data_IF_634029494118
#
_entry.id   IF_634029494118
#
_cell.length_a   1.000
_cell.length_b   1.000
_cell.length_c   1.000
_cell.angle_alpha   90.00
_cell.angle_beta   90.00
_cell.angle_gamma   90.00
#
_symmetry.space_group_name_H-M   'P 1'
#
loop_
_entity.id
_entity.type
_entity.pdbx_description
1 polymer ?
#
# COMPACT_ATOMS: atom_id res chain seq x y z
N UNK A 1 60.78 -61.45 -16.21
CA UNK A 1 61.11 -60.92 -15.83
C UNK A 1 60.39 -59.20 -15.25
N UNK A 2 60.36 -59.47 -13.72
CA UNK A 2 60.29 -60.52 -13.05
C UNK A 2 59.05 -60.13 -11.92
N UNK A 3 58.12 -60.88 -11.29
CA UNK A 3 57.73 -61.27 -9.96
C UNK A 3 57.14 -60.38 -9.21
N UNK A 4 55.99 -60.37 -8.54
CA UNK A 4 55.80 -60.71 -7.57
C UNK A 4 56.76 -60.09 -5.70
N UNK A 5 55.82 -59.24 -5.12
CA UNK A 5 55.62 -59.71 -3.89
C UNK A 5 55.08 -59.10 -2.52
N UNK A 6 53.80 -58.68 -2.18
CA UNK A 6 52.81 -59.52 -0.88
C UNK A 6 53.38 -58.07 0.19
N UNK A 7 52.63 -57.39 0.60
CA UNK A 7 51.94 -57.73 2.16
C UNK A 7 51.61 -56.70 3.15
N UNK A 8 50.65 -56.44 3.32
CA UNK A 8 50.60 -56.14 4.99
C UNK A 8 50.57 -54.23 5.32
N UNK A 9 49.49 -53.28 5.62
CA UNK A 9 49.69 -52.27 6.75
C UNK A 9 48.18 -51.63 6.78
N UNK A 10 46.99 -51.93 7.39
CA UNK A 10 46.09 -51.72 8.11
C UNK A 10 46.07 -50.48 9.12
N UNK A 11 46.29 -48.98 8.40
CA UNK A 11 45.76 -47.89 9.36
C UNK A 11 44.17 -47.78 9.19
N UNK A 12 43.93 -47.51 10.01
CA UNK A 12 42.06 -46.37 9.93
C UNK A 12 42.08 -44.80 10.27
N UNK A 13 41.59 -43.91 9.50
CA UNK A 13 41.84 -42.60 9.89
C UNK A 13 40.91 -41.54 9.35
N UNK A 14 39.58 -41.70 10.02
CA UNK A 14 38.42 -40.67 9.79
C UNK A 14 38.12 -39.96 8.91
N UNK A 15 37.26 -39.54 8.70
CA UNK A 15 36.10 -38.24 7.60
C UNK A 15 36.18 -37.23 8.56
N UNK A 16 35.91 -36.11 7.60
CA UNK A 16 35.25 -34.88 7.89
C UNK A 16 35.13 -34.14 6.58
N UNK A 17 34.05 -34.01 6.29
CA UNK A 17 34.03 -33.25 4.62
C UNK A 17 33.48 -31.79 5.20
N UNK A 18 34.54 -31.37 4.37
CA UNK A 18 34.65 -29.59 4.09
C UNK A 18 33.57 -29.22 3.15
N UNK A 19 32.38 -28.71 3.80
CA UNK A 19 31.39 -28.49 3.10
C UNK A 19 31.53 -26.64 2.68
N UNK A 20 31.36 -25.97 1.39
CA UNK A 20 31.59 -25.02 1.08
C UNK A 20 30.68 -24.00 1.98
N UNK A 21 31.11 -22.89 2.56
CA UNK A 21 30.39 -21.83 2.69
C UNK A 21 30.22 -20.73 2.00
N UNK A 22 29.12 -21.07 1.33
CA UNK A 22 28.65 -20.12 0.13
C UNK A 22 28.47 -18.36 1.26
N UNK A 23 29.04 -17.62 1.61
CA UNK A 23 28.72 -16.27 1.95
C UNK A 23 27.72 -16.01 1.24
N UNK A 24 26.41 -15.69 2.11
CA UNK A 24 25.56 -14.82 1.75
C UNK A 24 26.04 -13.48 1.98
N UNK A 25 25.77 -12.83 0.37
CA UNK A 25 26.32 -11.01 0.81
C UNK A 25 25.32 -10.53 1.02
N UNK A 26 25.17 -9.79 2.47
CA UNK A 26 23.97 -8.88 2.79
C UNK A 26 24.51 -7.68 2.64
N UNK A 27 23.26 -6.99 2.13
CA UNK A 27 24.26 -5.33 1.71
C UNK A 27 24.46 -4.72 2.62
N UNK A 28 25.84 -4.02 2.36
CA UNK A 28 26.48 -3.15 3.52
C UNK A 28 26.17 -2.50 4.07
N UNK A 29 26.73 -2.50 5.68
CA UNK A 29 26.17 -1.61 6.40
C UNK A 29 26.05 -0.50 6.34
N UNK A 30 26.09 0.78 5.38
CA UNK A 30 26.26 1.87 5.23
C UNK A 30 25.01 2.74 4.43
N UNK A 31 24.46 1.50 3.52
CA UNK A 31 23.11 1.79 2.48
C UNK A 31 21.97 2.20 3.46
N UNK A 32 21.30 1.41 4.13
CA UNK A 32 20.61 1.62 5.31
C UNK A 32 20.28 2.95 6.02
N UNK A 33 21.21 3.83 6.18
CA UNK A 33 21.67 4.65 6.65
C UNK A 33 21.12 5.92 5.71
N UNK A 34 22.37 5.74 3.88
CA UNK A 34 22.01 6.40 3.35
C UNK A 34 20.41 6.46 2.80
N UNK A 35 19.19 5.44 3.02
CA UNK A 35 18.47 5.64 2.51
C UNK A 35 16.99 6.01 3.53
N UNK A 36 17.19 5.93 4.79
CA UNK A 36 16.74 6.64 5.72
C UNK A 36 16.68 8.28 5.99
N UNK A 37 17.94 8.76 5.72
CA UNK A 37 18.23 9.79 5.54
C UNK A 37 17.48 10.45 4.05
N UNK A 38 17.67 9.72 3.10
CA UNK A 38 17.04 9.57 1.79
C UNK A 38 15.20 9.86 2.20
N UNK A 39 15.23 9.03 2.74
CA UNK A 39 13.61 9.10 3.06
C UNK A 39 12.82 10.69 3.92
N UNK A 40 13.81 10.37 4.94
CA UNK A 40 13.91 11.61 5.75
C UNK A 40 13.30 13.22 5.14
N UNK A 41 14.58 13.29 3.54
CA UNK A 41 14.31 14.91 3.46
C UNK A 41 13.30 14.10 2.52
N UNK A 42 12.86 13.22 1.60
CA UNK A 42 11.93 13.55 0.51
C UNK A 42 10.52 14.07 1.88
N UNK A 43 10.29 12.77 2.69
CA UNK A 43 9.39 13.00 3.89
C UNK A 43 9.18 14.77 4.47
N UNK A 44 10.92 15.47 4.58
CA UNK A 44 10.45 16.82 4.75
C UNK A 44 9.62 17.67 3.57
N UNK A 45 10.16 17.31 2.69
CA UNK A 45 9.76 17.99 1.19
C UNK A 45 8.00 17.87 1.13
N UNK A 46 7.70 16.94 1.03
CA UNK A 46 6.32 16.84 1.06
C UNK A 46 5.32 17.21 1.65
N UNK A 47 5.81 17.07 3.41
CA UNK A 47 5.08 17.58 5.02
C UNK A 47 5.21 19.01 3.82
N UNK A 48 6.64 19.66 3.74
CA UNK A 48 6.41 21.09 3.57
C UNK A 48 6.02 21.69 2.63
N UNK A 49 5.57 20.75 1.02
CA UNK A 49 4.35 21.23 0.45
C UNK A 49 3.00 21.05 0.77
N UNK A 50 2.48 20.32 1.58
CA UNK A 50 1.34 20.52 1.90
C UNK A 50 1.27 21.58 3.19
N UNK A 51 2.02 22.13 3.88
CA UNK A 51 1.90 23.17 4.59
C UNK A 51 1.56 24.78 4.39
N UNK A 52 2.40 24.40 2.70
CA UNK A 52 1.82 26.16 2.52
C UNK A 52 0.51 25.81 1.54
N UNK A 53 -0.26 24.93 2.09
CA UNK A 53 -2.01 24.68 1.68
C UNK A 53 -2.67 25.21 3.17
N UNK A 54 -1.92 23.90 3.95
CA UNK A 54 -3.09 23.50 5.34
C UNK A 54 -2.33 24.70 6.47
N UNK A 55 -3.12 25.73 6.87
CA UNK A 55 -2.18 26.87 7.58
C UNK A 55 -2.38 26.61 9.24
N UNK A 56 -1.72 26.31 9.95
CA UNK A 56 -1.80 26.52 11.39
C UNK A 56 -2.36 25.40 11.76
N UNK A 57 -2.16 24.07 11.10
CA UNK A 57 -2.19 22.91 11.44
C UNK A 57 -0.72 21.47 11.06
N UNK A 58 -0.13 21.69 11.77
CA UNK A 58 1.09 20.61 11.50
C UNK A 58 1.15 19.22 11.56
N UNK A 59 0.26 19.04 12.76
CA UNK A 59 0.19 17.65 13.09
C UNK A 59 -0.90 16.97 12.28
N UNK A 60 -1.81 17.71 11.55
CA UNK A 60 -2.21 16.99 10.32
C UNK A 60 -1.73 16.28 9.35
N UNK A 61 -0.68 17.84 8.95
CA UNK A 61 0.22 17.32 7.67
C UNK A 61 1.07 15.85 8.37
N UNK A 62 1.60 15.87 9.33
CA UNK A 62 2.52 14.94 9.87
C UNK A 62 1.82 13.84 9.93
N UNK A 63 0.54 13.40 10.85
CA UNK A 63 -0.18 12.38 10.27
C UNK A 63 -1.05 11.53 9.43
N UNK A 64 -1.09 12.94 8.11
CA UNK A 64 -1.38 12.39 7.15
C UNK A 64 -0.47 11.76 6.73
N UNK A 65 1.23 12.29 6.33
CA UNK A 65 2.55 11.55 6.03
C UNK A 65 2.85 10.38 6.56
N UNK A 66 2.68 10.01 8.19
CA UNK A 66 2.83 8.86 8.54
C UNK A 66 1.87 7.62 8.17
N UNK A 67 0.56 8.38 8.24
CA UNK A 67 -0.25 7.29 7.70
C UNK A 67 -0.23 6.81 6.26
N UNK A 68 0.31 7.47 5.14
CA UNK A 68 0.82 7.34 3.75
C UNK A 68 1.98 6.32 3.74
N UNK A 69 2.87 6.63 4.52
CA UNK A 69 4.04 5.86 4.69
C UNK A 69 3.62 4.33 5.56
N UNK A 70 2.44 4.07 6.54
CA UNK A 70 2.01 3.24 6.67
C UNK A 70 1.11 2.72 5.86
N UNK A 71 1.00 2.86 5.05
CA UNK A 71 -0.05 2.26 4.22
C UNK A 71 -1.86 2.01 4.66
N UNK A 72 -1.83 3.19 5.87
CA UNK A 72 -3.38 3.35 6.94
C UNK A 72 -4.28 3.83 6.14
N UNK A 73 -5.40 4.49 7.14
CA UNK A 73 -6.40 5.24 6.88
C UNK A 73 -6.28 6.16 7.87
N UNK A 74 -6.66 7.40 7.60
CA UNK A 74 -6.65 8.47 8.62
C UNK A 74 -8.22 8.78 8.58
N UNK A 75 -8.61 8.54 9.70
CA UNK A 75 -10.13 9.51 10.24
C UNK A 75 -10.08 10.78 10.54
N UNK A 76 -10.60 11.41 9.92
CA UNK A 76 -10.61 13.10 10.74
C UNK A 76 -12.08 13.37 11.48
N UNK A 77 -12.19 13.29 12.52
CA UNK A 77 -13.49 13.23 13.38
C UNK A 77 -13.62 15.20 13.61
N UNK A 78 -15.01 15.28 13.01
CA UNK A 78 -15.65 16.83 13.28
C UNK A 78 -14.45 17.93 13.29
N UNK A 79 -14.22 19.04 12.48
CA UNK A 79 -14.95 20.25 12.55
C UNK A 79 -15.10 20.73 11.35
N UNK A 80 -15.76 20.98 10.71
CA UNK A 80 -15.85 21.21 9.41
C UNK A 80 -14.65 23.04 8.87
N UNK A 81 -14.95 22.31 7.95
CA UNK A 81 -13.34 23.45 7.81
C UNK A 81 -11.77 23.14 8.09
N UNK A 82 -11.44 21.97 8.20
CA UNK A 82 -10.59 21.82 8.62
C UNK A 82 -9.76 21.68 7.12
N UNK A 83 -10.43 21.25 6.05
CA UNK A 83 -9.64 21.84 4.81
C UNK A 83 -9.41 20.01 4.53
N UNK A 84 -10.14 18.66 4.93
CA UNK A 84 -9.82 17.39 4.32
C UNK A 84 -9.54 17.48 3.11
N UNK A 85 -10.44 17.90 2.21
CA UNK A 85 -10.34 18.29 0.73
C UNK A 85 -9.15 18.67 0.12
N UNK A 86 -8.75 20.05 1.30
CA UNK A 86 -7.65 20.47 0.81
C UNK A 86 -6.00 19.79 0.86
N UNK A 87 -6.73 18.86 2.07
CA UNK A 87 -5.43 17.89 2.61
C UNK A 87 -4.88 17.11 1.44
N UNK A 88 -5.81 16.60 0.67
CA UNK A 88 -5.89 14.95 0.02
C UNK A 88 -5.59 15.74 -1.04
N UNK A 89 -6.05 16.66 -1.61
CA UNK A 89 -5.59 17.87 -2.93
C UNK A 89 -4.22 18.05 -3.06
N UNK A 90 -3.43 18.57 -1.57
CA UNK A 90 -2.26 18.90 -1.42
C UNK A 90 -1.21 18.02 -1.38
N UNK A 91 -1.93 16.91 -0.39
CA UNK A 91 -0.63 15.27 -0.43
C UNK A 91 -0.78 14.77 -1.85
N UNK A 92 -1.69 14.42 -2.64
CA UNK A 92 -1.95 14.25 -3.74
C UNK A 92 -0.79 14.52 -5.03
N UNK A 93 -0.97 15.88 -4.97
CA UNK A 93 -0.36 16.70 -5.90
C UNK A 93 1.42 16.81 -5.30
N UNK A 94 1.44 16.40 -4.15
CA UNK A 94 3.00 16.35 -3.94
C UNK A 94 3.43 14.97 -3.98
N UNK A 95 2.78 14.32 -4.49
CA UNK A 95 3.46 12.74 -4.79
C UNK A 95 2.57 12.23 -6.13
N UNK A 96 2.46 13.04 -6.69
CA UNK A 96 1.44 13.04 -8.25
C UNK A 96 0.91 11.53 -8.57
N UNK A 97 -0.35 11.98 -7.30
CA UNK A 97 -1.33 10.42 -7.15
C UNK A 97 -2.56 11.01 -7.19
N UNK A 98 -3.83 10.14 -7.97
CA UNK A 98 -5.06 10.23 -8.17
C UNK A 98 -6.03 10.57 -6.67
N UNK A 99 -7.11 11.57 -7.05
CA UNK A 99 -8.09 11.95 -5.92
C UNK A 99 -9.25 11.80 -6.23
N UNK A 100 -9.85 10.63 -5.19
CA UNK A 100 -11.39 10.50 -5.57
C UNK A 100 -12.12 11.22 -4.15
N UNK A 101 -13.31 12.11 -4.91
CA UNK A 101 -14.21 12.36 -3.56
C UNK A 101 -15.27 11.44 -3.46
N UNK A 102 -15.75 11.61 -2.48
CA UNK A 102 -16.88 10.11 -2.18
C UNK A 102 -17.52 11.07 -1.06
N UNK A 103 -19.15 11.52 -1.19
CA UNK A 103 -19.78 11.97 -0.17
C UNK A 103 -21.10 10.90 -0.12
N UNK A 104 -20.79 10.57 1.22
CA UNK A 104 -21.50 9.03 1.87
C UNK A 104 -23.01 9.98 2.17
N UNK A 105 -24.49 9.70 1.43
CA UNK A 105 -25.69 9.93 1.37
C UNK A 105 -26.11 8.74 1.84
N UNK A 106 -27.66 8.75 2.51
CA UNK A 106 -28.59 8.02 2.60
C UNK A 106 -29.13 6.51 1.91
N UNK A 107 -28.93 7.03 0.32
CA UNK A 107 -29.20 6.51 -0.63
C UNK A 107 -28.09 6.21 -1.58
N UNK A 108 -26.70 6.43 -0.76
CA UNK A 108 -25.14 5.89 -1.43
C UNK A 108 -25.47 4.78 -1.31
N UNK A 109 -25.28 3.62 -2.60
CA UNK A 109 -25.49 2.27 -3.01
C UNK A 109 -23.87 1.32 -2.69
N UNK A 110 -23.65 0.19 -2.47
CA UNK A 110 -22.80 -0.60 -2.25
C UNK A 110 -21.60 -0.46 -3.34
N UNK A 111 -21.97 -0.53 -4.55
CA UNK A 111 -21.79 -0.44 -6.12
C UNK A 111 -21.62 0.84 -6.06
N UNK A 112 -21.60 2.56 -5.58
CA UNK A 112 -20.88 3.42 -5.84
C UNK A 112 -19.74 3.82 -5.51
N UNK A 113 -19.30 2.58 -3.84
CA UNK A 113 -18.33 2.82 -3.55
C UNK A 113 -17.46 1.76 -4.50
N UNK A 114 -17.52 0.23 -4.37
CA UNK A 114 -16.91 -0.64 -4.96
C UNK A 114 -16.73 -0.71 -6.50
N UNK A 115 -18.23 -0.20 -7.18
CA UNK A 115 -18.14 -0.59 -8.58
C UNK A 115 -19.19 -1.29 -9.31
N UNK A 116 -19.66 -1.71 -10.36
CA UNK A 116 -20.51 -2.65 -10.70
C UNK A 116 -20.05 -3.14 -12.27
N UNK A 117 -20.38 -3.98 -12.59
CA UNK A 117 -20.36 -4.71 -14.01
C UNK A 117 -21.60 -4.70 -14.82
N UNK A 118 -21.65 -3.66 -15.84
CA UNK A 118 -22.64 -3.28 -17.01
C UNK A 118 -22.71 -4.12 -18.13
N UNK A 119 -23.41 -4.52 -18.55
CA UNK A 119 -23.82 -5.35 -19.67
C UNK A 119 -23.55 -3.89 -20.86
N UNK A 120 -22.75 -3.82 -21.76
CA UNK A 120 -22.78 -3.54 -22.67
C UNK A 120 -23.47 -3.70 -24.27
N UNK A 121 -24.52 -3.08 -24.58
CA UNK A 121 -25.19 -3.99 -25.50
C UNK A 121 -24.68 -3.89 -27.03
N UNK A 122 -23.78 -2.77 -27.12
CA UNK A 122 -22.77 -2.81 -28.59
C UNK A 122 -22.09 -3.45 -28.82
N UNK A 123 -21.33 -4.22 -27.52
CA UNK A 123 -20.32 -5.05 -27.30
C UNK A 123 -20.59 -6.61 -27.10
N UNK A 124 -21.82 -6.93 -26.40
CA UNK A 124 -22.08 -7.59 -25.69
C UNK A 124 -21.28 -8.25 -24.93
N UNK A 125 -20.35 -7.48 -24.30
CA UNK A 125 -19.72 -7.92 -23.22
C UNK A 125 -19.89 -7.03 -21.80
N UNK A 126 -19.62 -7.85 -20.93
CA UNK A 126 -19.98 -7.12 -19.18
C UNK A 126 -18.63 -5.99 -19.11
N UNK A 127 -19.32 -4.69 -18.75
CA UNK A 127 -17.52 -3.72 -18.34
C UNK A 127 -17.86 -3.47 -16.74
N UNK A 128 -16.73 -3.06 -16.86
CA UNK A 128 -16.43 -2.62 -15.48
C UNK A 128 -16.65 -1.49 -14.91
N UNK A 129 -17.22 -1.44 -14.19
CA UNK A 129 -17.37 0.31 -13.90
C UNK A 129 -16.65 0.72 -12.38
N UNK A 130 -15.93 1.58 -12.26
CA UNK A 130 -14.84 1.42 -11.01
C UNK A 130 -15.64 2.71 -9.94
N UNK A 131 -15.95 2.45 -8.54
CA UNK A 131 -16.31 2.45 -7.66
C UNK A 131 -15.98 3.68 -7.46
N UNK A 132 -16.05 4.72 -6.26
CA UNK A 132 -15.71 5.53 -5.30
C UNK A 132 -13.86 5.51 -4.90
N UNK A 133 -13.88 3.86 -4.86
CA UNK A 133 -12.86 3.28 -4.48
C UNK A 133 -11.15 3.59 -5.14
N UNK A 134 -11.62 3.39 -6.62
CA UNK A 134 -10.56 3.12 -7.25
C UNK A 134 -9.60 4.64 -7.67
N UNK A 135 -8.80 4.57 -6.63
CA UNK A 135 -7.94 6.00 -6.71
C UNK A 135 -6.70 5.33 -5.73
N UNK A 136 -5.94 6.68 -6.06
CA UNK A 136 -4.64 6.52 -4.94
C UNK A 136 -4.73 6.96 -3.29
N UNK A 137 -5.76 8.04 -3.65
CA UNK A 137 -6.45 9.05 -2.21
C UNK A 137 -7.75 9.04 -2.65
N UNK A 138 -8.50 8.19 -1.64
CA UNK A 138 -10.11 8.58 -1.13
C UNK A 138 -10.35 9.41 -0.54
N UNK A 139 -11.33 10.51 -0.36
CA UNK A 139 -11.56 11.12 0.48
C UNK A 139 -13.14 10.84 0.54
N UNK A 140 -13.74 10.21 1.86
CA UNK A 140 -14.72 9.87 2.35
C UNK A 140 -15.32 11.07 3.10
N UNK A 141 -16.43 11.82 2.84
CA UNK A 141 -17.25 13.21 3.60
C UNK A 141 -18.65 12.33 4.22
N UNK A 142 -19.10 12.82 5.58
CA UNK A 142 -20.00 12.28 6.05
C UNK A 142 -20.52 10.61 5.77
N UNK A 143 -19.06 9.66 6.13
CA UNK A 143 -19.48 8.17 6.19
C UNK A 143 -20.48 7.42 7.58
N UNK A 144 -20.60 8.56 8.41
CA UNK A 144 -22.14 8.26 9.19
C UNK A 144 -23.25 8.19 8.93
N UNK A 145 -23.28 9.36 7.51
CA UNK A 145 -24.69 9.02 7.03
C UNK A 145 -25.00 7.73 6.09
N UNK A 146 -24.41 7.02 5.58
CA UNK A 146 -24.45 6.06 4.44
C UNK A 146 -24.71 4.87 5.89
N UNK A 147 -26.20 3.84 4.63
CA UNK A 147 -26.24 2.63 5.02
C UNK A 147 -25.36 1.81 5.83
N UNK A 148 -25.11 0.82 6.88
CA UNK A 148 -24.52 0.20 7.19
C UNK A 148 -24.06 -0.38 6.38
N UNK A 149 -24.27 -1.30 5.10
CA UNK A 149 -24.34 -2.18 3.94
C UNK A 149 -23.38 -0.83 3.46
N UNK A 150 -23.56 0.06 2.83
CA UNK A 150 -22.60 0.50 1.82
C UNK A 150 -21.16 0.71 3.08
N UNK A 151 -20.88 1.10 4.49
CA UNK A 151 -20.38 1.45 5.31
C UNK A 151 -19.15 0.31 5.34
N UNK A 152 -20.19 -1.04 5.62
CA UNK A 152 -19.51 -2.48 5.44
C UNK A 152 -18.47 -2.42 4.21
N UNK A 153 -19.16 -2.09 2.85
CA UNK A 153 -18.13 -2.68 1.99
C UNK A 153 -17.36 -1.64 1.53
N UNK A 154 -16.98 -0.35 2.08
CA UNK A 154 -15.72 0.14 1.90
C UNK A 154 -15.33 -0.37 2.98
N UNK A 155 -15.11 -0.52 4.34
CA UNK A 155 -14.59 -0.99 4.96
C UNK A 155 -13.78 -2.87 4.92
N UNK A 156 -14.87 -3.09 4.01
CA UNK A 156 -14.19 -4.72 3.48
C UNK A 156 -13.15 -4.58 2.37
N UNK A 157 -13.38 -3.36 1.44
CA UNK A 157 -12.33 -2.72 0.73
C UNK A 157 -11.46 -1.81 1.57
N UNK A 158 -11.42 -1.48 2.39
CA UNK A 158 -9.71 -1.51 3.35
C UNK A 158 -9.41 -2.02 3.60
N UNK A 159 -10.01 -2.71 4.32
CA UNK A 159 -8.98 -4.36 4.92
C UNK A 159 -8.34 -5.27 4.04
N UNK A 160 -9.22 -5.56 2.87
CA UNK A 160 -8.40 -6.44 1.52
C UNK A 160 -7.89 -5.90 0.99
N UNK A 161 -7.38 -4.30 0.56
CA UNK A 161 -7.03 -3.58 -0.64
C UNK A 161 -7.14 -4.02 -1.79
N UNK A 162 -8.92 -5.22 -1.70
CA UNK A 162 -8.77 -5.33 -3.41
C UNK A 162 -10.39 -5.20 -3.08
N UNK A 163 -11.33 -5.23 -4.29
CA UNK A 163 -12.50 -5.24 -4.77
C UNK A 163 -12.70 -6.37 -5.62
N UNK A 164 -13.88 -7.44 -5.41
CA UNK A 164 -14.15 -8.30 -5.78
C UNK A 164 -15.78 -7.95 -6.34
N UNK A 165 -15.90 -8.05 -7.63
CA UNK A 165 -17.22 -7.58 -8.41
C UNK A 165 -17.41 -9.11 -9.03
N UNK A 166 -18.32 -9.79 -9.58
CA UNK A 166 -18.72 -10.83 -10.57
C UNK A 166 -17.69 -12.20 -10.62
N UNK A 167 -17.14 -12.56 -9.63
CA UNK A 167 -16.04 -13.36 -9.68
C UNK A 167 -15.01 -12.35 -10.04
N UNK A 168 -14.59 -11.71 -10.45
CA UNK A 168 -13.48 -10.95 -10.73
C UNK A 168 -12.81 -9.77 -9.46
N UNK A 169 -11.47 -10.03 -9.41
CA UNK A 169 -11.09 -8.92 -8.35
C UNK A 169 -10.22 -7.89 -9.49
N UNK A 170 -10.27 -6.88 -8.68
CA UNK A 170 -9.56 -5.80 -8.59
C UNK A 170 -8.90 -4.92 -7.97
N UNK A 171 -7.46 -4.48 -8.32
CA UNK A 171 -6.90 -3.58 -7.17
C UNK A 171 -6.74 -2.45 -7.63
#
# INVERSE_FOLDING_TARGET
>A
MDSDTSATGRAAGRAADGAGHGTVDGPPPDSRSADLDSLARVSAKVRASIETVIEGKPEVSRLALVVLLAEGHLLIEDVPGVGKTMLSKALARSIDCSVRRVQFTPDLLPSDVTGVSIFNQDTREFEFRPGGVFANIVVGDEINRASPKTQSALLECMEERQVTVDNTTYQ
#
